data_IF_355450134311
#
_entry.id   IF_355450134311
#
_cell.length_a   1.000
_cell.length_b   1.000
_cell.length_c   1.000
_cell.angle_alpha   90.00
_cell.angle_beta   90.00
_cell.angle_gamma   90.00
#
_symmetry.space_group_name_H-M   'P 1'
#
loop_
_entity.id
_entity.type
_entity.pdbx_description
1 polymer ?
#
# COMPACT_ATOMS: atom_id res chain seq x y z
N UNK A 1 -42.59 45.26 -31.21
CA UNK A 1 -41.87 46.02 -30.63
C UNK A 1 -41.57 44.74 -29.73
N UNK A 2 -40.05 44.58 -29.65
CA UNK A 2 -39.04 44.25 -28.26
C UNK A 2 -38.93 42.68 -28.71
N UNK A 3 -37.84 42.24 -28.66
CA UNK A 3 -36.61 41.00 -29.34
C UNK A 3 -37.00 40.29 -27.43
N UNK A 4 -36.43 38.87 -27.70
CA UNK A 4 -36.46 38.18 -26.50
C UNK A 4 -34.89 37.24 -26.60
N UNK A 5 -34.19 38.41 -25.32
CA UNK A 5 -32.18 37.97 -25.32
C UNK A 5 -32.35 36.61 -24.83
N UNK A 6 -30.70 36.16 -25.06
CA UNK A 6 -30.54 34.72 -24.05
C UNK A 6 -30.08 34.99 -22.62
N UNK A 7 -29.94 33.76 -22.45
CA UNK A 7 -28.92 33.80 -20.64
C UNK A 7 -29.44 33.73 -19.66
N UNK A 8 -29.23 32.37 -18.61
CA UNK A 8 -28.11 32.48 -17.70
C UNK A 8 -28.04 31.74 -17.04
N UNK A 9 -26.85 30.71 -16.26
CA UNK A 9 -27.04 29.50 -15.47
C UNK A 9 -27.85 29.50 -14.19
N UNK A 10 -27.77 28.25 -13.42
CA UNK A 10 -27.80 27.56 -12.22
C UNK A 10 -28.03 26.45 -11.93
N UNK A 11 -26.71 25.89 -11.46
CA UNK A 11 -26.12 24.61 -11.05
C UNK A 11 -27.03 24.11 -10.22
N UNK A 12 -27.23 22.79 -9.67
CA UNK A 12 -28.16 22.08 -8.58
C UNK A 12 -27.29 20.93 -9.08
N UNK A 13 -25.95 20.40 -8.80
CA UNK A 13 -24.92 19.21 -8.50
C UNK A 13 -25.63 18.53 -6.95
N UNK A 14 -26.44 17.65 -6.71
CA UNK A 14 -27.10 17.55 -5.80
C UNK A 14 -25.90 16.53 -5.28
N UNK A 15 -25.64 17.03 -3.82
CA UNK A 15 -25.21 16.50 -2.92
C UNK A 15 -25.39 15.23 -2.51
N UNK A 16 -24.49 14.03 -3.10
CA UNK A 16 -24.07 12.85 -2.69
C UNK A 16 -24.03 12.36 -0.83
N UNK A 17 -24.38 12.22 -0.15
CA UNK A 17 -24.80 12.18 1.33
C UNK A 17 -23.02 11.02 1.65
N UNK A 18 -21.91 11.66 2.07
CA UNK A 18 -20.92 10.96 2.41
C UNK A 18 -21.42 9.83 3.43
N UNK A 19 -21.45 8.47 2.57
CA UNK A 19 -21.65 7.74 3.39
C UNK A 19 -20.14 6.86 4.15
N UNK A 20 -19.76 7.43 5.09
CA UNK A 20 -18.31 7.55 6.21
C UNK A 20 -18.44 5.69 5.84
N UNK A 21 -17.89 5.20 4.71
CA UNK A 21 -17.84 3.85 4.73
C UNK A 21 -17.30 3.08 5.69
N UNK A 22 -17.43 2.91 6.92
CA UNK A 22 -16.23 1.84 8.00
C UNK A 22 -15.82 0.95 7.26
N UNK A 23 -14.81 0.80 6.96
CA UNK A 23 -14.04 0.03 5.61
C UNK A 23 -13.53 -1.09 7.34
N UNK A 24 -14.56 -2.01 7.60
CA UNK A 24 -13.98 -2.96 8.51
C UNK A 24 -12.89 -4.09 7.45
N UNK A 25 -11.75 -3.80 7.33
CA UNK A 25 -10.93 -4.29 6.95
C UNK A 25 -10.00 -4.91 7.74
N UNK A 26 -9.48 -6.06 7.82
CA UNK A 26 -8.42 -6.50 8.86
C UNK A 26 -7.17 -5.84 8.39
N UNK A 27 -5.89 -5.39 9.61
CA UNK A 27 -5.05 -5.10 9.54
C UNK A 27 -3.99 -5.67 8.24
N UNK A 28 -4.50 -6.74 7.82
CA UNK A 28 -3.72 -7.71 7.23
C UNK A 28 -4.40 -7.37 5.17
N UNK A 29 -5.65 -7.08 5.47
CA UNK A 29 -6.26 -6.82 4.47
C UNK A 29 -5.74 -5.42 3.68
N UNK A 30 -4.85 -4.39 4.89
CA UNK A 30 -4.54 -2.90 4.15
C UNK A 30 -3.27 -3.42 3.73
N UNK A 31 -2.54 -4.72 3.56
CA UNK A 31 -1.22 -5.22 3.63
C UNK A 31 -1.67 -5.57 2.41
N UNK A 32 -2.57 -6.35 1.90
CA UNK A 32 -3.22 -7.34 0.93
C UNK A 32 -2.86 -6.24 -0.26
N UNK A 33 -2.16 -6.92 -1.68
CA UNK A 33 -1.86 -6.35 -2.85
C UNK A 33 -3.51 -6.63 -3.42
N UNK A 34 -3.90 -5.19 -3.68
CA UNK A 34 -5.24 -5.20 -4.33
C UNK A 34 -5.17 -5.65 -5.83
N UNK A 35 -5.88 -6.71 -6.60
CA UNK A 35 -6.17 -7.20 -6.94
C UNK A 35 -6.18 -6.27 -8.44
N UNK A 36 -6.68 -4.79 -8.49
CA UNK A 36 -6.47 -3.90 -9.15
C UNK A 36 -5.22 -2.99 -9.82
N UNK A 37 -3.91 -3.49 -8.99
CA UNK A 37 -2.66 -2.91 -8.60
C UNK A 37 -2.11 -3.07 -10.25
N UNK A 38 -1.80 -1.48 -10.88
CA UNK A 38 -1.27 -1.27 -12.09
C UNK A 38 0.11 -1.87 -12.11
N UNK A 39 0.34 -2.72 -13.55
CA UNK A 39 1.44 -3.65 -13.77
C UNK A 39 2.70 -2.76 -13.21
N UNK A 40 3.40 -3.58 -12.89
CA UNK A 40 4.92 -2.94 -12.53
C UNK A 40 5.13 -3.65 -11.09
N UNK A 41 5.99 -3.36 -10.47
CA UNK A 41 6.80 -2.92 -8.79
C UNK A 41 6.03 -2.01 -8.42
N UNK A 42 5.53 -1.95 -7.16
CA UNK A 42 4.77 -1.78 -6.07
C UNK A 42 5.54 -0.66 -5.46
N UNK A 43 7.01 0.03 -6.15
CA UNK A 43 7.65 0.93 -5.17
C UNK A 43 7.75 1.23 -4.04
N UNK A 44 6.52 2.16 -3.75
CA UNK A 44 6.08 3.25 -2.70
C UNK A 44 5.57 1.89 -1.45
N UNK A 45 4.79 0.62 -1.80
CA UNK A 45 4.79 -0.29 -0.64
C UNK A 45 5.82 -1.09 -0.12
N UNK A 46 6.65 -1.22 -1.28
CA UNK A 46 8.28 -2.18 -0.66
C UNK A 46 8.97 -0.73 -0.18
N UNK A 47 9.05 -0.07 -0.05
CA UNK A 47 9.91 0.91 0.66
C UNK A 47 9.44 1.32 1.67
N UNK A 48 7.88 1.39 2.06
CA UNK A 48 7.10 1.55 3.18
C UNK A 48 7.46 0.31 3.87
N UNK A 49 7.50 -0.86 3.61
CA UNK A 49 7.52 -2.13 4.64
C UNK A 49 9.31 -2.09 4.44
N UNK A 50 10.32 -1.74 3.68
CA UNK A 50 11.42 -2.16 4.32
C UNK A 50 11.39 -1.04 5.10
N UNK A 51 11.02 0.26 5.24
CA UNK A 51 11.71 1.70 6.58
C UNK A 51 10.97 0.99 7.49
N UNK A 52 9.68 0.30 7.53
CA UNK A 52 8.66 -0.41 8.74
C UNK A 52 9.55 -1.35 9.48
N UNK A 53 10.61 -2.23 8.52
CA UNK A 53 11.41 -3.65 9.08
C UNK A 53 12.35 -2.77 9.53
N UNK A 54 13.07 -1.37 9.29
CA UNK A 54 14.38 -0.96 9.82
C UNK A 54 13.94 -0.34 10.85
N UNK A 55 12.81 0.19 11.23
CA UNK A 55 12.24 1.01 12.30
C UNK A 55 12.53 -0.16 13.44
N UNK A 56 11.40 -0.83 13.44
CA UNK A 56 12.16 -2.19 14.21
C UNK A 56 13.15 -3.21 14.32
N UNK A 57 14.16 -3.28 13.69
CA UNK A 57 15.50 -3.22 13.57
C UNK A 57 16.42 -2.30 14.87
N UNK A 58 15.95 -0.97 14.16
CA UNK A 58 16.57 -0.20 15.07
C UNK A 58 16.13 0.01 16.50
N UNK A 59 14.48 -0.27 16.95
CA UNK A 59 14.30 -0.53 18.38
C UNK A 59 14.84 -2.42 18.69
N UNK A 60 15.20 -3.42 17.93
CA UNK A 60 15.87 -4.19 18.97
C UNK A 60 17.26 -3.97 18.82
N UNK A 61 17.80 -3.42 17.83
CA UNK A 61 19.65 -3.23 17.92
C UNK A 61 19.50 -2.21 19.27
N UNK A 62 18.56 -1.32 19.60
CA UNK A 62 18.98 -0.60 20.86
C UNK A 62 18.84 -1.25 22.40
N UNK A 63 18.17 -2.78 22.11
CA UNK A 63 18.27 -3.82 23.63
C UNK A 63 19.09 -4.20 23.58
N UNK A 64 20.44 -3.88 22.52
CA UNK A 64 22.00 -4.61 23.01
C UNK A 64 22.52 -3.61 22.86
N UNK A 65 22.64 -2.29 22.63
CA UNK A 65 23.03 -1.04 22.64
C UNK A 65 23.40 -0.54 24.07
N UNK A 66 22.08 -0.88 24.72
CA UNK A 66 22.30 0.28 26.34
C UNK A 66 22.07 -0.39 27.61
N UNK A 67 22.63 -0.46 28.47
CA UNK A 67 22.36 -0.42 29.77
C UNK A 67 21.23 0.07 30.70
N UNK A 68 20.20 0.60 30.00
CA UNK A 68 19.11 0.99 30.38
C UNK A 68 17.99 0.13 30.52
N UNK A 69 16.72 -0.18 30.80
CA UNK A 69 15.93 -1.57 31.44
C UNK A 69 15.35 -2.29 30.12
N UNK A 70 16.35 -3.36 29.65
CA UNK A 70 16.25 -4.30 28.21
C UNK A 70 14.39 -4.60 28.64
N UNK A 71 13.90 -4.25 27.42
CA UNK A 71 12.52 -4.77 27.07
C UNK A 71 12.65 -6.35 27.54
N UNK A 72 11.06 -6.74 27.87
CA UNK A 72 10.89 -7.82 27.89
C UNK A 72 10.91 -8.77 26.61
N UNK A 73 11.22 -10.04 27.02
CA UNK A 73 11.47 -11.07 25.82
C UNK A 73 10.41 -11.38 24.68
N UNK A 74 9.30 -11.36 25.64
CA UNK A 74 7.72 -11.12 24.24
C UNK A 74 7.68 -10.00 23.46
N UNK A 75 8.17 -8.74 23.88
CA UNK A 75 8.03 -7.96 23.14
C UNK A 75 9.29 -7.50 21.96
N UNK A 76 10.43 -7.84 22.63
CA UNK A 76 11.64 -8.12 21.04
C UNK A 76 11.44 -9.49 20.01
N UNK A 77 10.66 -10.55 20.89
CA UNK A 77 10.13 -11.79 20.07
C UNK A 77 8.89 -10.76 19.35
N UNK A 78 8.17 -10.10 19.52
CA UNK A 78 6.88 -9.84 18.79
C UNK A 78 7.53 -8.80 17.67
N UNK A 79 8.57 -8.04 17.80
CA UNK A 79 9.63 -7.26 16.73
C UNK A 79 9.96 -7.87 16.03
N UNK A 80 10.52 -8.78 16.16
CA UNK A 80 11.21 -9.70 15.39
C UNK A 80 10.27 -10.57 14.64
N UNK A 81 9.11 -10.83 14.94
CA UNK A 81 7.86 -11.81 14.39
C UNK A 81 7.34 -10.20 13.19
N UNK A 82 6.86 -9.10 13.73
CA UNK A 82 6.89 -8.21 12.91
C UNK A 82 7.72 -8.08 11.70
N UNK A 83 8.77 -7.72 11.91
CA UNK A 83 10.01 -7.91 11.39
C UNK A 83 9.86 -9.15 9.86
N UNK A 84 9.91 -10.39 10.10
CA UNK A 84 9.06 -11.25 9.30
C UNK A 84 7.81 -11.10 8.76
N UNK A 85 7.16 -10.60 8.97
CA UNK A 85 5.75 -10.19 8.33
C UNK A 85 5.99 -9.17 7.35
N UNK A 86 7.00 -8.54 7.18
CA UNK A 86 7.35 -7.01 6.62
C UNK A 86 8.17 -7.59 5.42
N UNK A 87 9.17 -8.76 6.05
CA UNK A 87 9.80 -9.15 5.01
C UNK A 87 8.97 -10.15 3.49
N UNK A 88 8.13 -10.95 4.33
CA UNK A 88 6.99 -11.58 3.37
C UNK A 88 6.00 -11.18 2.64
N UNK A 89 5.74 -9.68 3.01
CA UNK A 89 5.17 -8.67 1.99
C UNK A 89 5.96 -8.32 1.29
N UNK A 90 7.20 -7.93 1.75
CA UNK A 90 8.20 -7.63 0.27
C UNK A 90 8.34 -8.07 -0.72
N UNK A 91 8.38 -10.10 0.12
CA UNK A 91 8.51 -11.43 -1.11
C UNK A 91 7.03 -11.14 -2.20
N UNK A 92 6.06 -10.99 -1.60
CA UNK A 92 5.34 -10.87 -2.12
C UNK A 92 4.30 -9.87 -3.64
N UNK A 93 5.29 -9.12 -2.94
CA UNK A 93 5.22 -7.46 -3.94
C UNK A 93 6.49 -8.08 -5.10
N UNK A 94 7.58 -8.34 -4.89
CA UNK A 94 8.60 -8.80 -5.56
C UNK A 94 7.94 -9.70 -6.64
N UNK A 95 7.26 -10.89 -6.60
CA UNK A 95 6.86 -11.60 -7.27
C UNK A 95 5.64 -10.92 -8.13
N UNK A 96 4.52 -10.55 -7.43
CA UNK A 96 3.45 -10.01 -8.32
C UNK A 96 4.12 -8.47 -9.28
N UNK A 97 5.14 -7.93 -8.82
CA UNK A 97 5.64 -6.75 -10.13
C UNK A 97 6.47 -7.79 -10.78
N UNK A 98 7.19 -8.97 -10.31
CA UNK A 98 7.97 -9.74 -11.91
C UNK A 98 6.76 -10.73 -12.46
N UNK A 99 5.90 -10.88 -11.88
CA UNK A 99 4.83 -12.02 -12.72
C UNK A 99 4.23 -10.61 -14.03
N UNK A 100 3.93 -9.64 -13.39
CA UNK A 100 3.11 -8.67 -13.90
C UNK A 100 4.07 -8.10 -15.55
N UNK A 101 5.84 -8.11 -15.05
CA UNK A 101 6.81 -7.61 -16.47
C UNK A 101 6.68 -8.95 -17.19
N UNK A 102 6.46 -9.96 -16.96
CA UNK A 102 6.65 -11.02 -17.54
C UNK A 102 5.39 -11.09 -18.70
N UNK A 103 4.23 -10.99 -17.98
CA UNK A 103 3.13 -10.75 -18.90
C UNK A 103 3.02 -9.48 -19.62
N UNK A 104 3.63 -8.13 -19.65
CA UNK A 104 3.59 -7.42 -19.84
C UNK A 104 4.60 -7.40 -21.90
N UNK A 105 5.70 -8.44 -20.98
CA UNK A 105 6.86 -8.67 -22.26
C UNK A 105 6.16 -10.04 -23.19
N UNK A 106 5.28 -10.82 -22.70
CA UNK A 106 4.40 -11.48 -23.88
C UNK A 106 3.43 -11.15 -24.78
N UNK A 107 2.83 -10.18 -23.88
CA UNK A 107 1.83 -9.19 -25.03
C UNK A 107 2.48 -8.63 -25.61
N UNK A 108 3.14 -7.82 -25.49
CA UNK A 108 4.42 -7.17 -26.10
C UNK A 108 4.57 -8.02 -27.68
N UNK A 109 5.19 -9.11 -27.54
CA UNK A 109 5.63 -10.04 -28.39
C UNK A 109 4.83 -11.01 -29.01
N UNK A 110 3.68 -10.60 -28.80
CA UNK A 110 2.19 -11.71 -29.19
C UNK A 110 1.53 -10.31 -30.67
N UNK A 111 1.70 -9.28 -29.69
CA UNK A 111 0.76 -8.07 -30.69
C UNK A 111 2.25 -7.97 -32.28
N UNK A 112 3.22 -8.23 -32.55
CA UNK A 112 3.95 -8.17 -33.84
C UNK A 112 4.71 -9.42 -34.32
N UNK A 113 3.50 -10.37 -34.36
CA UNK A 113 3.49 -11.38 -35.41
C UNK A 113 1.90 -11.19 -36.27
#
# INVERSE_FOLDING_TARGET
MQQSNSNSSTATAKTDPSIHQRFFTTPEDVLTVPENMPAGYPVDAISCAIARADAMLLLIEGQFDADDGRLADHVIANALWAVRGELAVIGKLVDHGHNTEQETAGKTAAQHI
#
